data_IF_424934893479
#
_entry.id   IF_424934893479
#
_cell.length_a   1.000
_cell.length_b   1.000
_cell.length_c   1.000
_cell.angle_alpha   90.00
_cell.angle_beta   90.00
_cell.angle_gamma   90.00
#
_symmetry.space_group_name_H-M   'P 1'
#
loop_
_entity.id
_entity.type
_entity.pdbx_description
1 polymer ?
#
# COMPACT_ATOMS: atom_id res chain seq x y z
N UNK A 1 14.39 21.93 -7.49
CA UNK A 1 13.03 20.56 -6.72
C UNK A 1 12.69 20.43 -5.71
N UNK A 2 11.97 20.99 -5.29
CA UNK A 2 11.37 20.75 -3.59
C UNK A 2 10.42 19.92 -3.65
N UNK A 3 10.14 19.26 -3.34
CA UNK A 3 9.35 17.61 -2.94
C UNK A 3 8.62 18.00 -1.65
N UNK A 4 7.43 18.16 -1.41
CA UNK A 4 6.60 18.40 -0.71
C UNK A 4 6.97 17.16 0.24
N UNK A 5 7.35 17.18 1.83
CA UNK A 5 7.33 16.09 2.24
C UNK A 5 5.23 15.74 2.40
N UNK A 6 4.77 14.95 1.72
CA UNK A 6 3.43 14.43 1.68
C UNK A 6 4.01 12.69 0.72
N UNK A 7 2.71 12.18 0.71
CA UNK A 7 2.72 10.86 1.21
C UNK A 7 3.54 9.76 0.05
N UNK A 8 3.72 8.95 0.29
CA UNK A 8 4.14 7.60 -0.72
C UNK A 8 3.59 7.73 -1.86
N UNK A 9 3.89 7.83 -3.41
CA UNK A 9 4.22 8.38 -4.53
C UNK A 9 4.34 6.94 -5.24
N UNK A 10 3.68 6.39 -6.04
CA UNK A 10 3.79 5.24 -6.99
C UNK A 10 3.58 5.73 -8.45
N UNK A 11 3.29 6.80 -8.76
CA UNK A 11 3.82 7.21 -10.31
C UNK A 11 4.12 8.98 -10.16
N UNK A 12 4.79 9.52 -11.12
CA UNK A 12 4.79 10.92 -11.42
C UNK A 12 4.71 11.21 -12.80
N UNK A 13 3.90 12.03 -13.34
CA UNK A 13 3.84 12.17 -14.48
C UNK A 13 3.68 13.53 -14.81
N UNK A 14 4.77 14.26 -15.17
CA UNK A 14 4.88 16.03 -16.08
C UNK A 14 3.94 15.98 -16.66
N UNK A 15 3.44 17.24 -16.16
CA UNK A 15 1.83 17.53 -17.78
C UNK A 15 2.40 18.42 -18.69
N UNK A 16 3.61 19.34 -18.31
CA UNK A 16 3.98 20.49 -18.73
C UNK A 16 5.09 20.46 -19.38
N UNK A 17 5.65 21.20 -20.38
CA UNK A 17 6.92 21.39 -20.72
C UNK A 17 8.03 21.88 -20.32
N UNK A 18 7.87 22.39 -19.10
CA UNK A 18 8.60 22.92 -17.79
C UNK A 18 8.15 24.29 -18.78
N UNK A 19 7.93 25.54 -17.57
CA UNK A 19 8.71 26.81 -17.29
C UNK A 19 9.58 27.15 -16.68
N UNK A 20 10.34 28.50 -17.19
CA UNK A 20 11.81 28.68 -16.71
C UNK A 20 11.36 30.09 -15.49
N UNK A 21 11.23 29.75 -14.12
CA UNK A 21 11.27 30.92 -13.15
C UNK A 21 12.10 30.66 -12.44
N UNK A 22 12.48 32.17 -11.97
CA UNK A 22 13.51 32.41 -10.93
C UNK A 22 14.69 31.97 -11.05
N UNK A 23 15.04 31.49 -12.01
CA UNK A 23 16.43 30.86 -12.61
C UNK A 23 16.22 29.74 -12.09
N UNK A 24 14.90 28.62 -12.27
CA UNK A 24 14.78 27.24 -12.14
C UNK A 24 13.59 26.53 -13.13
N UNK A 25 13.80 25.54 -13.72
CA UNK A 25 13.03 24.86 -14.44
C UNK A 25 11.69 24.41 -13.70
N UNK A 26 10.65 25.14 -13.75
CA UNK A 26 9.58 24.78 -13.04
C UNK A 26 8.19 23.99 -13.88
N UNK A 27 8.04 22.24 -13.36
CA UNK A 27 6.97 21.70 -14.16
C UNK A 27 5.54 21.38 -13.02
N UNK A 28 5.09 21.17 -13.86
CA UNK A 28 3.71 20.50 -13.02
C UNK A 28 3.98 19.24 -13.26
N UNK A 29 3.63 18.36 -12.09
CA UNK A 29 4.00 16.81 -11.96
C UNK A 29 2.71 16.75 -10.78
N UNK A 30 1.84 15.71 -11.64
CA UNK A 30 1.09 15.37 -10.63
C UNK A 30 1.85 14.17 -10.37
N UNK A 31 1.75 13.67 -8.63
CA UNK A 31 1.77 12.09 -7.99
C UNK A 31 1.02 11.85 -7.79
N UNK A 32 1.09 10.20 -8.43
CA UNK A 32 0.11 9.62 -8.02
C UNK A 32 0.30 9.08 -6.84
N UNK A 33 -0.06 8.88 -5.20
CA UNK A 33 0.07 7.94 -4.62
C UNK A 33 -0.50 6.86 -4.83
N UNK A 34 -0.12 5.86 -3.93
CA UNK A 34 -0.08 4.40 -4.44
C UNK A 34 -1.34 3.82 -3.71
N UNK A 35 -2.66 5.13 -3.41
CA UNK A 35 -3.94 4.43 -3.37
C UNK A 35 -4.08 3.37 -2.07
N UNK A 36 -4.88 2.67 -2.01
CA UNK A 36 -4.92 1.44 -1.33
C UNK A 36 -4.62 0.44 -1.62
N UNK A 37 -3.39 0.19 -2.33
CA UNK A 37 -2.78 -1.11 -3.20
C UNK A 37 -1.93 -1.62 -2.32
N UNK A 38 -1.76 -1.70 -0.94
CA UNK A 38 -1.55 -2.32 0.43
C UNK A 38 -0.09 -1.50 0.43
N UNK A 39 0.92 -2.23 0.44
CA UNK A 39 2.43 -1.92 0.72
C UNK A 39 2.94 -2.01 0.18
N UNK A 40 3.29 -1.36 -1.44
CA UNK A 40 4.18 -1.44 -2.13
C UNK A 40 5.83 -1.21 -1.75
N UNK A 41 6.24 -1.77 -2.02
CA UNK A 41 8.15 -1.69 -1.77
C UNK A 41 8.49 -0.11 -1.73
N UNK A 42 8.67 1.03 -1.29
CA UNK A 42 8.84 2.64 -1.20
C UNK A 42 10.52 2.52 -1.20
N UNK A 43 10.78 3.25 -2.29
CA UNK A 43 12.36 4.01 -1.92
C UNK A 43 12.06 5.62 -1.97
N UNK A 44 13.04 5.96 -1.45
CA UNK A 44 12.83 7.58 -1.07
C UNK A 44 11.74 7.74 -1.64
N UNK A 45 10.71 7.77 -0.68
CA UNK A 45 8.95 8.57 -0.51
C UNK A 45 8.40 7.67 -2.22
N UNK A 46 9.00 7.18 -2.96
CA UNK A 46 8.27 6.46 -4.21
C UNK A 46 8.21 4.68 -4.44
N UNK A 47 7.25 4.10 -4.85
CA UNK A 47 6.57 3.17 -4.72
C UNK A 47 7.91 2.51 -6.21
N UNK A 48 8.52 1.18 -6.17
CA UNK A 48 9.58 0.77 -6.56
C UNK A 48 8.60 -0.41 -7.36
N UNK A 49 7.69 -0.25 -8.75
CA UNK A 49 7.34 -1.68 -9.33
C UNK A 49 8.22 -2.07 -10.58
N UNK A 50 7.77 -3.62 -11.21
CA UNK A 50 8.24 -4.04 -12.12
C UNK A 50 7.50 -3.08 -13.18
N UNK A 51 7.94 -3.32 -14.62
CA UNK A 51 7.09 -2.89 -15.96
C UNK A 51 6.34 -4.12 -15.84
N UNK A 52 5.16 -4.08 -16.66
CA UNK A 52 4.26 -5.27 -17.18
C UNK A 52 5.32 -5.99 -18.34
N UNK A 53 5.09 -7.63 -18.31
CA UNK A 53 5.83 -8.16 -19.36
C UNK A 53 4.84 -9.24 -20.21
N UNK A 54 4.99 -9.09 -21.13
CA UNK A 54 3.71 -10.64 -22.07
C UNK A 54 4.58 -11.90 -21.55
N UNK A 55 3.88 -12.95 -22.35
CA UNK A 55 4.07 -14.47 -22.20
C UNK A 55 4.44 -15.04 -21.14
N UNK A 56 4.56 -14.10 -19.80
CA UNK A 56 4.21 -14.45 -18.21
C UNK A 56 3.17 -15.46 -17.67
N UNK A 57 3.29 -16.69 -18.14
CA UNK A 57 2.27 -17.99 -17.54
C UNK A 57 2.22 -18.15 -16.37
N UNK A 58 3.58 -18.29 -15.71
CA UNK A 58 3.74 -18.47 -14.61
C UNK A 58 3.46 -17.75 -13.70
N UNK A 59 3.16 -16.79 -13.73
CA UNK A 59 2.28 -15.67 -12.96
C UNK A 59 1.24 -15.64 -12.54
N UNK A 60 0.42 -16.71 -13.22
CA UNK A 60 -1.40 -16.54 -13.03
C UNK A 60 -1.51 -17.50 -12.29
N UNK A 61 -2.33 -17.22 -11.42
CA UNK A 61 -3.44 -18.35 -10.46
C UNK A 61 -3.90 -19.10 -11.76
N UNK A 62 -3.48 -20.70 -11.95
CA UNK A 62 -4.44 -21.40 -12.17
C UNK A 62 -6.08 -21.83 -11.83
N UNK A 63 -5.96 -22.15 -10.79
CA UNK A 63 -7.11 -22.19 -9.84
C UNK A 63 -8.25 -21.55 -9.89
N UNK A 64 -7.94 -20.35 -10.30
CA UNK A 64 -8.69 -18.81 -10.32
C UNK A 64 -9.78 -18.82 -11.62
N UNK A 65 -10.75 -19.59 -11.62
CA UNK A 65 -11.64 -19.69 -12.88
C UNK A 65 -11.31 -18.33 -13.53
N UNK A 66 -12.20 -18.37 -14.74
CA UNK A 66 -11.58 -17.01 -15.57
C UNK A 66 -13.23 -16.14 -15.39
N UNK A 67 -13.09 -14.85 -15.85
CA UNK A 67 -14.14 -13.88 -15.62
C UNK A 67 -15.06 -14.00 -16.74
N UNK A 68 -15.94 -13.73 -16.93
CA UNK A 68 -16.91 -13.50 -17.56
C UNK A 68 -16.72 -12.49 -18.69
N UNK A 69 -16.47 -12.78 -20.61
CA UNK A 69 -16.17 -11.50 -20.97
C UNK A 69 -17.28 -11.19 -21.64
N UNK A 70 -18.55 -11.89 -21.39
CA UNK A 70 -19.83 -11.66 -22.73
C UNK A 70 -20.61 -9.92 -21.82
N UNK A 71 -20.50 -9.65 -23.00
CA UNK A 71 -21.15 -8.37 -22.95
C UNK A 71 -20.43 -7.02 -22.85
N UNK A 72 -19.06 -7.15 -22.29
CA UNK A 72 -17.60 -6.37 -22.39
C UNK A 72 -17.50 -6.23 -23.50
N UNK A 73 -17.61 -4.75 -24.19
CA UNK A 73 -16.89 -4.03 -24.96
C UNK A 73 -15.51 -3.89 -25.06
N UNK A 74 -14.53 -4.22 -25.94
CA UNK A 74 -13.11 -3.83 -26.16
C UNK A 74 -12.64 -2.78 -25.40
N UNK A 75 -13.19 -1.69 -24.80
CA UNK A 75 -12.64 -0.53 -24.41
C UNK A 75 -12.24 -1.04 -22.70
N UNK A 76 -13.71 -1.67 -22.30
CA UNK A 76 -13.89 -2.15 -21.12
C UNK A 76 -12.74 -3.04 -20.85
N UNK A 77 -12.73 -3.96 -21.53
CA UNK A 77 -11.60 -5.02 -21.23
C UNK A 77 -10.40 -4.58 -21.15
N UNK A 78 -9.85 -3.74 -21.90
CA UNK A 78 -8.66 -2.62 -21.96
C UNK A 78 -8.33 -2.18 -20.52
N UNK A 79 -9.63 -1.51 -20.22
CA UNK A 79 -9.77 -0.75 -19.16
C UNK A 79 -9.56 -1.65 -17.80
N UNK A 80 -9.87 -2.70 -17.93
CA UNK A 80 -9.94 -3.64 -17.00
C UNK A 80 -8.80 -4.76 -16.94
N UNK A 81 -8.00 -4.60 -18.28
CA UNK A 81 -6.83 -5.66 -17.98
C UNK A 81 -5.72 -4.22 -17.73
N UNK A 82 -5.47 -3.52 -17.76
CA UNK A 82 -4.79 -2.00 -17.40
C UNK A 82 -4.70 -2.04 -15.78
N UNK A 83 -5.74 -1.89 -15.51
CA UNK A 83 -6.23 -1.93 -13.54
C UNK A 83 -5.68 -3.46 -13.05
N UNK A 84 -6.15 -4.40 -13.35
CA UNK A 84 -5.93 -5.47 -12.77
C UNK A 84 -4.27 -5.83 -13.29
N UNK A 85 -3.55 -5.00 -14.07
CA UNK A 85 -2.00 -5.33 -14.15
C UNK A 85 -1.25 -4.55 -13.07
N UNK A 86 -2.00 -3.09 -13.37
CA UNK A 86 -1.15 -2.49 -12.02
C UNK A 86 -1.93 -2.91 -10.44
N UNK A 87 -2.39 -3.52 -10.03
CA UNK A 87 -2.72 -4.31 -9.02
C UNK A 87 -1.15 -5.10 -8.77
N UNK A 88 -1.81 -6.27 -9.60
CA UNK A 88 -0.97 -7.10 -9.84
C UNK A 88 1.12 -6.94 -10.05
N UNK A 89 0.90 -5.63 -10.42
CA UNK A 89 2.74 -5.23 -10.18
C UNK A 89 2.55 -4.50 -9.00
N UNK A 90 1.78 -4.13 -8.10
CA UNK A 90 1.84 -3.61 -6.51
C UNK A 90 1.95 -4.53 -5.88
N UNK A 91 1.23 -5.66 -5.89
CA UNK A 91 1.44 -7.03 -5.12
C UNK A 91 2.71 -7.32 -4.96
N UNK A 92 3.05 -7.51 -6.17
CA UNK A 92 4.61 -8.04 -6.30
C UNK A 92 5.50 -6.87 -6.23
N UNK A 93 5.04 -5.48 -5.96
CA UNK A 93 6.26 -4.80 -4.93
C UNK A 93 5.87 -5.20 -3.23
N UNK A 94 4.75 -5.79 -3.60
CA UNK A 94 4.73 -5.76 -1.89
C UNK A 94 5.06 -7.23 -1.27
N UNK A 95 5.79 -8.30 -2.02
CA UNK A 95 6.66 -9.35 -2.04
C UNK A 95 8.08 -8.40 -1.54
N UNK A 96 8.24 -7.11 -2.11
CA UNK A 96 9.74 -7.27 -1.25
C UNK A 96 10.01 -6.21 -0.55
N UNK A 97 8.52 -5.52 -0.28
CA UNK A 97 8.46 -4.43 1.22
C UNK A 97 8.15 -5.87 2.24
N UNK A 98 7.37 -6.94 2.16
CA UNK A 98 7.68 -7.90 3.40
C UNK A 98 8.72 -8.36 3.47
N UNK A 99 9.29 -8.82 2.29
CA UNK A 99 10.59 -9.20 2.85
C UNK A 99 11.86 -8.37 3.22
N UNK A 100 11.68 -7.12 3.07
CA UNK A 100 12.46 -6.05 3.72
C UNK A 100 11.91 -6.26 5.17
N UNK A 101 10.78 -6.15 5.63
CA UNK A 101 9.94 -6.11 6.51
C UNK A 101 10.72 -7.20 7.59
N UNK A 102 10.39 -8.58 7.36
CA UNK A 102 11.05 -9.69 7.56
C UNK A 102 12.73 -9.61 8.82
N UNK A 103 13.63 -9.09 7.36
CA UNK A 103 14.54 -8.90 7.58
C UNK A 103 14.95 -7.70 8.39
N UNK A 104 14.19 -6.52 8.68
CA UNK A 104 14.13 -5.33 9.57
C UNK A 104 13.66 -5.92 10.76
N UNK A 105 12.65 -6.79 11.22
CA UNK A 105 12.23 -7.30 12.48
C UNK A 105 13.23 -8.28 12.65
N UNK A 106 14.08 -8.94 11.98
CA UNK A 106 15.47 -9.97 12.94
C UNK A 106 16.63 -8.56 12.98
N UNK A 107 16.85 -7.65 12.37
CA UNK A 107 17.51 -6.77 12.85
C UNK A 107 17.49 -6.10 14.05
N UNK A 108 16.19 -5.79 14.27
CA UNK A 108 15.55 -5.07 15.48
C UNK A 108 15.43 -6.04 16.91
N UNK A 109 15.36 -7.68 16.75
CA UNK A 109 15.23 -8.68 17.51
C UNK A 109 13.77 -8.83 17.86
N UNK A 110 13.00 -8.57 16.66
CA UNK A 110 11.61 -9.00 17.36
C UNK A 110 11.24 -10.81 17.64
N UNK A 111 9.86 -10.84 18.28
CA UNK A 111 9.49 -12.06 18.46
C UNK A 111 9.68 -13.00 17.25
N UNK A 112 10.21 -13.80 17.32
CA UNK A 112 9.86 -15.47 16.23
C UNK A 112 8.45 -15.36 15.15
N UNK A 113 7.11 -14.73 16.01
CA UNK A 113 6.16 -14.88 15.87
C UNK A 113 5.78 -13.71 14.69
N UNK A 114 6.33 -12.53 14.72
CA UNK A 114 6.72 -11.55 14.04
C UNK A 114 7.38 -12.12 12.76
N UNK A 115 8.20 -12.33 13.05
CA UNK A 115 9.48 -12.56 11.60
C UNK A 115 8.19 -13.81 10.53
N UNK A 116 7.61 -14.72 11.09
CA UNK A 116 6.93 -15.56 10.67
C UNK A 116 5.75 -14.88 9.68
N UNK A 117 4.91 -14.26 10.56
CA UNK A 117 3.83 -13.64 10.04
C UNK A 117 4.53 -12.72 8.90
N UNK A 118 5.38 -12.23 8.74
CA UNK A 118 6.15 -11.49 7.92
C UNK A 118 6.35 -12.30 6.61
N UNK A 119 7.29 -13.32 7.13
CA UNK A 119 7.04 -14.28 5.61
C UNK A 119 5.71 -14.36 5.23
N UNK A 120 4.86 -14.95 5.85
CA UNK A 120 3.98 -15.58 5.51
C UNK A 120 2.97 -14.59 4.87
N UNK A 121 2.79 -13.51 5.09
CA UNK A 121 2.42 -12.47 4.25
C UNK A 121 2.92 -12.41 2.63
N UNK A 122 4.56 -11.91 2.85
CA UNK A 122 5.20 -11.85 1.52
C UNK A 122 4.98 -12.89 0.03
N UNK A 123 4.17 -14.24 1.27
CA UNK A 123 3.81 -15.18 0.11
C UNK A 123 2.45 -15.57 0.27
N UNK A 124 1.93 -14.92 0.72
CA UNK A 124 0.47 -14.29 0.33
C UNK A 124 0.46 -13.22 -0.92
N UNK A 125 1.43 -12.38 -0.79
CA UNK A 125 1.41 -10.99 -1.94
C UNK A 125 1.94 -11.90 -2.83
N UNK A 126 2.80 -12.79 -3.49
CA UNK A 126 2.93 -13.99 -4.08
C UNK A 126 1.71 -14.64 -4.93
N UNK A 127 0.73 -14.67 -4.04
CA UNK A 127 -0.53 -15.06 -4.46
C UNK A 127 -1.54 -13.97 -5.00
N UNK A 128 -1.36 -12.83 -4.19
CA UNK A 128 -2.08 -11.67 -4.67
C UNK A 128 -2.01 -11.30 -6.08
N UNK A 129 -0.57 -11.22 -6.19
CA UNK A 129 0.09 -10.75 -7.90
C UNK A 129 -0.53 -11.67 -8.90
N UNK A 130 0.02 -12.81 -8.17
CA UNK A 130 -1.13 -14.34 -9.19
C UNK A 130 -2.32 -14.04 -9.91
N UNK A 131 -3.22 -13.62 -8.71
CA UNK A 131 -4.66 -13.67 -8.90
C UNK A 131 -4.99 -12.52 -10.07
N UNK A 132 -4.29 -11.12 -9.41
CA UNK A 132 -4.68 -10.21 -10.34
C UNK A 132 -4.37 -10.48 -11.59
N UNK A 133 -2.47 -10.57 -11.95
CA UNK A 133 -2.45 -11.52 -13.44
C UNK A 133 -3.12 -12.13 -13.91
N UNK A 134 -3.90 -13.20 -13.28
CA UNK A 134 -4.99 -14.06 -13.77
C UNK A 134 -6.33 -13.33 -14.13
N UNK A 135 -6.48 -12.75 -13.85
CA UNK A 135 -7.56 -11.57 -14.29
C UNK A 135 -7.41 -10.72 -15.73
N UNK A 136 -6.08 -10.03 -15.11
CA UNK A 136 -5.06 -9.00 -16.38
C UNK A 136 -5.25 -9.74 -17.78
N UNK A 137 -4.61 -10.84 -17.66
CA UNK A 137 -4.29 -11.64 -18.76
C UNK A 137 -5.56 -12.31 -19.40
N UNK A 138 -6.55 -12.66 -18.84
CA UNK A 138 -7.99 -13.27 -18.98
C UNK A 138 -8.52 -11.73 -19.81
N UNK A 139 -8.53 -10.58 -19.51
CA UNK A 139 -9.26 -9.42 -20.15
C UNK A 139 -8.33 -9.01 -21.32
N UNK A 140 -7.28 -9.21 -21.25
CA UNK A 140 -6.50 -8.69 -22.42
C UNK A 140 -6.29 -9.74 -23.65
N UNK A 141 -6.72 -10.77 -23.17
CA UNK A 141 -6.51 -12.20 -23.52
C UNK A 141 -5.23 -12.69 -24.49
N UNK A 142 -3.75 -12.10 -23.56
CA UNK A 142 -2.91 -12.67 -23.49
C UNK A 142 -2.13 -12.64 -22.20
N UNK A 143 -1.64 -13.69 -21.73
CA UNK A 143 -0.53 -14.19 -20.90
C UNK A 143 0.30 -12.80 -20.87
N UNK A 144 0.07 -11.68 -19.19
CA UNK A 144 0.36 -11.28 -18.93
C UNK A 144 1.32 -11.01 -17.21
N UNK A 145 2.08 -11.07 -16.57
CA UNK A 145 3.00 -10.91 -15.20
C UNK A 145 4.06 -9.64 -15.38
N UNK A 146 4.83 -9.52 -14.27
CA UNK A 146 5.59 -8.40 -14.09
C UNK A 146 6.86 -9.08 -14.61
N UNK A 147 7.53 -7.69 -14.71
CA UNK A 147 9.25 -7.69 -15.59
C UNK A 147 10.30 -7.81 -14.11
N UNK A 148 11.51 -7.91 -14.49
CA UNK A 148 12.22 -7.71 -13.43
C UNK A 148 12.20 -7.11 -12.41
N UNK A 149 12.24 -6.75 -10.98
CA UNK A 149 12.07 -6.11 -9.99
C UNK A 149 13.39 -5.31 -10.38
N UNK A 150 13.70 -3.58 -10.57
CA UNK A 150 13.91 -2.88 -10.38
C UNK A 150 14.93 -2.04 -9.72
N UNK A 151 15.90 -3.08 -8.99
CA UNK A 151 16.89 -3.02 -7.94
C UNK A 151 18.12 -2.25 -9.10
N UNK A 152 17.85 -2.37 -10.00
CA UNK A 152 19.68 -1.55 -11.24
C UNK A 152 20.48 -0.85 -10.19
N UNK A 153 21.47 -1.44 -10.07
CA UNK A 153 22.76 -0.51 -9.46
C UNK A 153 22.36 -0.20 -8.28
N UNK A 154 21.13 -0.70 -7.32
CA UNK A 154 20.99 0.17 -5.97
C UNK A 154 21.36 -1.11 -5.31
N UNK A 155 21.22 -0.97 -3.67
CA UNK A 155 21.10 -1.88 -2.91
C UNK A 155 19.98 -2.07 -2.15
N UNK A 156 19.70 -3.08 -1.38
CA UNK A 156 18.19 -2.89 -0.41
C UNK A 156 18.87 -2.60 0.92
N UNK A 157 18.97 -1.55 1.47
CA UNK A 157 18.62 -1.03 2.65
C UNK A 157 17.83 -1.60 3.64
N UNK A 158 18.44 -2.50 4.82
CA UNK A 158 17.64 -2.82 6.10
C UNK A 158 18.18 -2.03 7.23
N UNK A 159 17.00 -1.17 7.69
CA UNK A 159 17.01 -0.80 9.02
C UNK A 159 17.37 -1.32 10.25
N UNK A 160 18.44 -1.09 11.34
CA UNK A 160 18.73 -1.84 12.49
C UNK A 160 17.71 -0.79 13.41
N UNK A 161 17.44 0.20 13.24
CA UNK A 161 16.64 1.19 14.26
C UNK A 161 15.61 1.06 14.34
N UNK A 162 15.22 0.07 15.81
CA UNK A 162 13.29 0.29 16.01
C UNK A 162 12.58 1.41 15.48
N UNK A 163 13.12 2.07 15.90
CA UNK A 163 12.34 3.62 15.63
C UNK A 163 11.78 4.03 14.03
N UNK A 164 12.73 3.28 13.21
CA UNK A 164 12.62 3.61 11.46
C UNK A 164 11.81 2.42 11.60
N UNK A 165 11.96 0.86 11.80
CA UNK A 165 11.19 0.03 11.31
C UNK A 165 9.60 0.20 12.21
N UNK A 166 9.46 0.51 13.33
CA UNK A 166 8.28 0.78 13.41
C UNK A 166 7.48 2.15 13.10
N UNK A 167 7.56 3.11 12.47
CA UNK A 167 7.35 4.45 11.52
C UNK A 167 6.97 3.70 10.47
N UNK A 168 7.69 2.90 10.00
CA UNK A 168 8.00 2.31 8.57
C UNK A 168 6.29 1.36 8.54
N UNK A 169 6.70 0.48 9.64
CA UNK A 169 5.23 -0.47 9.72
C UNK A 169 3.73 0.06 10.11
N UNK A 170 4.04 1.50 10.73
CA UNK A 170 2.87 2.56 11.19
C UNK A 170 2.15 2.84 9.35
N UNK A 171 3.01 3.67 7.98
CA UNK A 171 2.77 4.26 7.04
C UNK A 171 2.18 3.02 6.02
N UNK A 172 3.05 2.00 6.07
CA UNK A 172 2.77 0.80 5.14
C UNK A 172 2.27 -0.14 5.56
N UNK A 173 1.61 -0.61 6.79
CA UNK A 173 1.16 -1.67 7.47
C UNK A 173 -0.27 -1.32 8.06
N UNK A 174 -0.07 -0.96 8.88
CA UNK A 174 -0.89 -0.55 10.06
C UNK A 174 -2.13 0.39 8.82
N UNK A 175 -1.61 1.12 8.34
CA UNK A 175 -2.41 2.05 7.19
C UNK A 175 -3.18 1.57 6.03
N UNK A 176 -1.91 1.32 5.09
CA UNK A 176 -1.76 0.81 3.98
C UNK A 176 -2.66 0.10 3.80
N UNK A 177 -2.32 -1.60 4.61
CA UNK A 177 -3.13 -2.81 4.46
C UNK A 177 -4.35 -2.61 5.34
N UNK A 178 -4.74 -1.82 6.04
CA UNK A 178 -6.56 -1.61 6.84
C UNK A 178 -7.12 -1.19 5.75
N UNK A 179 -6.37 -0.15 4.73
CA UNK A 179 -7.10 0.72 3.45
C UNK A 179 -7.42 -0.36 2.47
N UNK A 180 -6.08 -1.33 2.05
CA UNK A 180 -5.94 -2.15 1.04
C UNK A 180 -7.47 -3.34 1.50
N UNK A 181 -7.26 -3.88 2.83
CA UNK A 181 -8.93 -4.78 3.31
C UNK A 181 -9.71 -4.19 3.12
N UNK A 182 -10.06 -3.11 3.55
CA UNK A 182 -11.60 -2.40 3.59
C UNK A 182 -12.06 -1.83 1.67
N UNK A 183 -11.22 -1.41 0.97
CA UNK A 183 -11.16 -1.48 -0.64
C UNK A 183 -11.46 -2.60 -1.17
N UNK A 184 -10.91 -3.53 -1.00
CA UNK A 184 -10.91 -4.68 -1.61
C UNK A 184 -12.81 -5.81 -1.40
N UNK A 185 -12.63 -5.41 0.39
CA UNK A 185 -14.16 -6.03 0.80
C UNK A 185 -15.05 -4.38 -0.14
N UNK A 186 -14.66 -3.62 -0.44
CA UNK A 186 -16.04 -2.93 -0.39
C UNK A 186 -16.17 -3.90 -2.26
N UNK A 187 -15.17 -3.67 -3.19
CA UNK A 187 -14.97 -4.10 -4.44
C UNK A 187 -15.59 -5.08 -4.64
N UNK A 188 -15.31 -6.67 -3.26
CA UNK A 188 -16.11 -7.72 -3.63
C UNK A 188 -17.30 -7.82 -3.12
N UNK A 189 -17.52 -6.84 -2.19
CA UNK A 189 -19.42 -6.83 -2.41
C UNK A 189 -20.22 -6.39 -2.92
N UNK A 190 -19.43 -5.40 -4.27
CA UNK A 190 -19.83 -4.73 -5.64
C UNK A 190 -19.90 -5.58 -6.73
N UNK A 191 -19.16 -6.50 -6.68
CA UNK A 191 -18.23 -7.15 -8.24
C UNK A 191 -19.44 -8.53 -7.93
N UNK A 192 -20.16 -8.64 -9.19
CA UNK A 192 -21.54 -9.90 -9.80
C UNK A 192 -20.48 -10.80 -10.61
N UNK A 193 -19.41 -10.29 -10.93
CA UNK A 193 -18.32 -11.44 -11.60
C UNK A 193 -18.14 -12.66 -10.53
N UNK A 194 -18.24 -13.65 -10.34
CA UNK A 194 -17.46 -14.58 -9.65
C UNK A 194 -16.61 -15.08 -9.41
N UNK A 195 -15.48 -14.65 -10.55
CA UNK A 195 -13.68 -14.86 -10.62
C UNK A 195 -13.07 -13.70 -10.00
N UNK A 196 -13.65 -12.70 -9.98
CA UNK A 196 -13.61 -11.12 -9.58
C UNK A 196 -13.55 -11.42 -7.99
N UNK A 197 -14.95 -11.40 -7.28
CA UNK A 197 -15.29 -11.45 -6.08
C UNK A 197 -14.77 -12.39 -5.34
N UNK A 198 -14.46 -13.60 -5.48
CA UNK A 198 -13.62 -14.31 -5.04
C UNK A 198 -12.15 -13.91 -4.60
N UNK A 199 -11.47 -13.35 -5.90
CA UNK A 199 -9.96 -13.12 -5.83
C UNK A 199 -9.81 -11.79 -4.84
N UNK A 200 -10.98 -10.80 -5.08
CA UNK A 200 -10.81 -9.57 -3.79
C UNK A 200 -11.23 -10.11 -2.54
N UNK A 201 -12.24 -10.87 -2.23
CA UNK A 201 -12.45 -11.52 -0.65
C UNK A 201 -11.28 -12.19 -0.31
N UNK A 202 -10.33 -13.00 -0.88
CA UNK A 202 -9.43 -13.54 -0.67
C UNK A 202 -8.27 -12.64 -0.43
N UNK A 203 -8.14 -11.34 -1.17
CA UNK A 203 -7.07 -10.05 -0.99
C UNK A 203 -7.82 -9.60 0.15
N UNK A 204 -9.05 -9.26 0.71
CA UNK A 204 -9.50 -8.35 1.82
C UNK A 204 -9.24 -9.04 3.08
N UNK A 205 -9.17 -10.50 2.89
CA UNK A 205 -8.74 -11.09 3.97
C UNK A 205 -7.63 -11.39 4.41
N UNK A 206 -6.49 -11.53 3.91
CA UNK A 206 -5.50 -11.73 4.16
C UNK A 206 -5.02 -10.52 4.32
N UNK A 207 -5.50 -9.16 3.81
CA UNK A 207 -4.95 -7.71 4.13
C UNK A 207 -5.41 -7.15 5.69
N UNK A 208 -6.25 -8.33 5.91
CA UNK A 208 -6.82 -7.83 7.32
C UNK A 208 -5.60 -8.42 8.29
N UNK A 209 -5.16 -9.78 8.10
CA UNK A 209 -4.36 -10.04 8.88
C UNK A 209 -2.58 -9.69 8.33
N UNK A 210 -2.61 -8.52 7.24
CA UNK A 210 -1.56 -7.75 7.43
C UNK A 210 -1.30 -6.74 8.10
N UNK A 211 -2.43 -6.11 7.96
CA UNK A 211 -2.77 -5.37 8.61
C UNK A 211 -2.81 -5.19 10.29
N UNK A 212 -3.01 -6.46 10.76
CA UNK A 212 -2.85 -7.01 12.20
C UNK A 212 -1.71 -7.47 12.67
N UNK A 213 -0.52 -7.76 11.56
CA UNK A 213 0.23 -8.09 11.83
C UNK A 213 0.95 -6.82 11.68
N UNK A 214 1.06 -5.51 11.60
CA UNK A 214 1.91 -4.56 11.43
C UNK A 214 0.98 -3.31 12.78
N UNK A 215 0.03 -4.03 12.97
CA UNK A 215 -0.38 -3.45 14.50
C UNK A 215 0.22 -3.95 15.48
N UNK A 216 0.45 -5.75 15.58
CA UNK A 216 1.31 -5.84 17.02
C UNK A 216 2.94 -6.01 16.36
N UNK A 217 3.16 -5.70 15.75
CA UNK A 217 4.23 -5.42 15.40
C UNK A 217 4.84 -3.81 15.90
N UNK A 218 3.94 -2.67 15.61
CA UNK A 218 4.17 -1.35 16.38
C UNK A 218 3.76 -1.26 18.00
N UNK A 219 2.90 -2.64 18.17
CA UNK A 219 2.53 -2.32 19.39
C UNK A 219 3.87 -2.88 20.43
N UNK A 220 4.66 -3.82 20.15
CA UNK A 220 5.69 -4.65 20.17
C UNK A 220 7.00 -3.73 20.28
N UNK A 221 6.96 -2.83 19.28
CA UNK A 221 8.41 -1.75 19.07
C UNK A 221 8.16 -0.44 20.21
N UNK A 222 6.59 -0.21 20.43
CA UNK A 222 6.49 0.16 21.45
C UNK A 222 6.98 0.03 23.01
N UNK A 223 6.51 -1.15 23.35
CA UNK A 223 6.83 -1.73 24.55
C UNK A 223 7.95 -2.49 25.00
N UNK A 224 8.96 -2.16 23.94
CA UNK A 224 10.42 -2.86 24.04
C UNK A 224 11.21 -2.06 23.68
N UNK A 225 10.91 -0.28 22.82
CA UNK A 225 11.58 0.52 22.43
C UNK A 225 11.89 1.39 23.35
N UNK A 226 12.28 2.30 23.28
CA UNK A 226 12.67 3.62 24.24
C UNK A 226 11.62 4.87 23.51
N UNK A 227 12.06 6.09 24.21
CA UNK A 227 11.02 7.27 23.70
C UNK A 227 11.35 7.45 22.45
N UNK A 228 12.11 7.76 21.71
CA UNK A 228 12.36 7.66 20.06
C UNK A 228 11.49 7.24 19.19
N UNK A 229 11.37 5.83 19.74
CA UNK A 229 9.99 5.03 18.81
C UNK A 229 8.64 5.24 19.40
N UNK A 230 8.55 5.52 20.53
CA UNK A 230 6.83 6.77 20.81
C UNK A 230 6.85 7.51 20.21
N UNK A 231 8.15 8.54 19.65
CA UNK A 231 7.70 9.68 18.86
C UNK A 231 7.88 9.46 17.31
N UNK A 232 8.69 8.64 16.95
CA UNK A 232 8.41 8.10 15.78
C UNK A 232 6.91 7.69 15.22
N UNK A 233 6.70 7.12 16.36
CA UNK A 233 5.36 6.07 15.76
C UNK A 233 3.76 7.18 15.92
N UNK A 234 4.11 8.39 17.28
CA UNK A 234 3.18 9.00 17.03
C UNK A 234 2.89 10.76 15.97
N UNK A 235 4.55 10.53 15.25
CA UNK A 235 4.84 11.19 14.29
C UNK A 235 4.14 10.87 12.89
N UNK A 236 4.27 9.49 12.96
CA UNK A 236 3.99 8.44 11.36
C UNK A 236 2.06 8.51 11.58
N UNK A 237 1.45 8.41 12.43
CA UNK A 237 0.23 8.82 12.96
C UNK A 237 -0.54 9.48 12.57
N UNK A 238 0.39 11.14 13.15
CA UNK A 238 -0.23 11.92 12.72
C UNK A 238 -0.08 12.62 11.36
N UNK A 239 1.13 12.43 10.72
CA UNK A 239 1.55 13.09 9.41
C UNK A 239 0.36 12.00 8.46
N UNK A 240 0.32 10.76 8.91
CA UNK A 240 -0.88 9.65 7.68
C UNK A 240 -2.65 10.46 7.94
N UNK A 241 -2.88 10.55 9.13
CA UNK A 241 -4.02 10.99 9.25
C UNK A 241 -4.08 12.47 8.78
N UNK A 242 -3.10 13.48 8.82
CA UNK A 242 -3.54 14.98 8.46
C UNK A 242 -3.27 14.81 7.00
N UNK A 243 -2.54 13.91 6.39
CA UNK A 243 -2.69 13.60 4.86
C UNK A 243 -4.31 13.11 4.61
N UNK A 244 -4.62 12.40 5.33
CA UNK A 244 -6.55 11.98 5.07
C UNK A 244 -6.37 11.68 4.18
N UNK A 245 -7.61 11.70 3.67
CA UNK A 245 -8.33 11.11 2.01
C UNK A 245 -7.35 11.59 0.44
N UNK A 246 -6.46 11.94 0.70
CA UNK A 246 -5.88 12.33 -0.49
C UNK A 246 -4.94 11.05 -1.44
N UNK A 247 -5.10 9.67 -0.91
CA UNK A 247 -5.44 8.61 -1.76
C UNK A 247 -6.28 8.89 -2.86
N UNK A 248 -5.44 8.88 -3.98
CA UNK A 248 -5.52 9.08 -5.11
C UNK A 248 -6.27 6.92 -5.17
N UNK A 249 -7.63 6.74 -6.43
CA UNK A 249 -8.23 5.94 -7.03
C UNK A 249 -7.90 5.72 -7.90
N UNK A 250 -7.98 4.64 -8.46
CA UNK A 250 -8.19 4.64 -9.95
C UNK A 250 -9.97 4.25 -10.44
N UNK A 251 -10.08 5.18 -10.74
CA UNK A 251 -11.59 5.36 -10.88
C UNK A 251 -11.77 3.99 -11.91
N UNK A 252 -13.08 3.82 -11.72
CA UNK A 252 -14.13 2.42 -12.41
C UNK A 252 -14.98 3.28 -12.82
N UNK A 253 -16.00 2.32 -13.19
CA UNK A 253 -17.31 2.86 -13.60
C UNK A 253 -18.20 2.45 -13.19
N UNK A 254 -19.84 2.67 -13.26
CA UNK A 254 -20.58 2.24 -13.80
C UNK A 254 -21.16 0.86 -14.00
N UNK A 255 -21.82 0.09 -13.55
CA UNK A 255 -21.98 -1.21 -14.68
C UNK A 255 -21.38 -2.19 -14.54
N UNK A 256 -20.30 -2.43 -15.94
CA UNK A 256 -19.78 -3.51 -16.22
C UNK A 256 -18.78 -3.64 -15.41
N UNK A 257 -18.02 -1.98 -15.38
CA UNK A 257 -16.78 -2.00 -14.58
C UNK A 257 -16.90 -2.54 -12.93
N UNK A 258 -17.99 -1.68 -12.57
CA UNK A 258 -18.80 -2.36 -11.03
C UNK A 258 -18.49 -3.64 -10.97
N UNK A 259 -19.39 -4.41 -11.44
CA UNK A 259 -19.96 -5.77 -11.53
C UNK A 259 -18.37 -6.38 -11.65
N UNK A 260 -17.38 -6.13 -12.50
CA UNK A 260 -16.07 -6.89 -12.37
C UNK A 260 -14.83 -6.06 -11.61
N UNK A 261 -15.50 -5.29 -9.87
CA UNK A 261 -14.91 -5.35 -9.05
C UNK A 261 -14.46 -3.39 -9.22
N UNK A 262 -14.57 -2.63 -10.26
CA UNK A 262 -14.09 -1.77 -10.25
C UNK A 262 -15.26 -0.47 -10.61
N UNK A 263 -15.43 -0.21 -9.07
CA UNK A 263 -16.34 0.37 -8.97
C UNK A 263 -16.19 2.34 -8.77
N UNK A 264 -17.04 3.38 -9.05
CA UNK A 264 -16.30 4.91 -8.95
C UNK A 264 -15.86 4.99 -7.70
N UNK A 265 -14.48 6.16 -8.33
CA UNK A 265 -13.90 6.92 -7.51
C UNK A 265 -14.28 7.39 -6.44
N UNK A 266 -15.74 7.95 -6.15
CA UNK A 266 -16.37 8.21 -4.87
C UNK A 266 -16.50 6.82 -3.62
N UNK A 267 -16.30 6.07 -4.40
CA UNK A 267 -17.08 5.00 -3.88
C UNK A 267 -15.51 4.46 -3.00
N UNK A 268 -14.58 4.43 -3.76
CA UNK A 268 -13.70 4.22 -3.56
C UNK A 268 -12.97 5.04 -2.35
N UNK A 269 -13.03 6.51 -2.57
CA UNK A 269 -12.97 7.28 -1.59
C UNK A 269 -14.11 7.43 -0.22
N UNK A 270 -14.65 7.22 -0.64
CA UNK A 270 -15.76 6.89 0.99
C UNK A 270 -15.46 5.92 1.77
N UNK A 271 -14.98 4.43 0.87
CA UNK A 271 -14.39 3.54 1.96
C UNK A 271 -12.88 3.78 2.43
N UNK A 272 -12.05 4.53 2.09
CA UNK A 272 -10.81 4.93 2.57
C UNK A 272 -11.21 5.82 3.68
N UNK A 273 -12.10 6.79 3.66
CA UNK A 273 -12.60 7.86 4.82
C UNK A 273 -12.96 6.94 6.16
N UNK A 274 -13.94 6.09 5.99
CA UNK A 274 -14.60 5.23 6.82
C UNK A 274 -13.28 4.19 7.21
N UNK A 275 -12.52 4.09 6.26
CA UNK A 275 -11.26 2.71 7.01
C UNK A 275 -10.57 3.92 8.12
N UNK A 276 -9.92 4.95 7.73
CA UNK A 276 -9.12 6.14 8.24
C UNK A 276 -10.33 6.08 9.85
N UNK A 277 -11.45 6.52 9.86
CA UNK A 277 -12.03 7.41 10.86
C UNK A 277 -12.67 6.51 11.64
N UNK A 278 -13.35 4.85 11.47
CA UNK A 278 -13.68 4.15 12.04
C UNK A 278 -12.63 2.77 12.72
N UNK A 279 -11.82 2.88 12.43
CA UNK A 279 -10.53 1.85 12.76
C UNK A 279 -9.44 2.39 12.40
N UNK A 280 -8.52 3.10 11.70
CA UNK A 280 -7.30 3.62 12.22
C UNK A 280 -7.11 4.66 13.30
N UNK A 281 -7.99 5.52 12.95
CA UNK A 281 -8.05 6.65 14.24
C UNK A 281 -8.11 6.00 15.66
N UNK A 282 -9.48 5.22 15.85
CA UNK A 282 -9.72 4.26 17.02
C UNK A 282 -8.76 3.45 17.48
N UNK A 283 -8.00 2.59 16.05
CA UNK A 283 -6.99 1.76 17.05
C UNK A 283 -5.47 2.59 16.93
N UNK A 284 -5.41 3.60 16.56
CA UNK A 284 -4.07 4.12 16.99
C UNK A 284 -4.40 4.96 18.24
N UNK A 285 -5.71 5.86 18.60
CA UNK A 285 -5.82 6.18 19.70
C UNK A 285 -5.18 5.00 21.28
N UNK A 286 -5.95 3.90 20.75
CA UNK A 286 -6.00 2.87 22.10
C UNK A 286 -4.54 2.59 22.35
N UNK A 287 -3.83 2.30 21.11
CA UNK A 287 -2.60 1.96 20.98
C UNK A 287 -1.79 3.06 21.85
N UNK A 288 -2.18 4.22 21.42
CA UNK A 288 -0.99 5.38 21.79
C UNK A 288 -1.78 6.31 23.24
N UNK A 289 -2.79 6.06 23.34
CA UNK A 289 -3.46 6.14 24.95
C UNK A 289 -2.97 4.97 26.09
N UNK A 290 -2.73 3.97 25.88
CA UNK A 290 -1.59 3.21 26.54
C UNK A 290 0.13 3.63 27.20
N UNK A 291 0.05 4.19 26.26
CA UNK A 291 1.93 5.29 26.72
C UNK A 291 1.86 6.44 27.73
N UNK A 292 2.84 6.19 28.52
CA UNK A 292 3.32 7.42 29.26
C UNK A 292 2.82 8.69 28.73
N UNK A 293 2.17 9.87 28.80
CA UNK A 293 2.09 11.12 28.42
C UNK A 293 3.49 11.40 28.23
N UNK A 294 4.07 12.22 27.00
CA UNK A 294 5.15 12.70 26.84
C UNK A 294 5.24 13.88 27.70
N UNK A 295 7.06 13.46 28.55
CA UNK A 295 6.93 14.87 29.28
C UNK A 295 7.08 15.88 28.75
N UNK A 296 6.63 16.62 30.08
CA UNK A 296 6.61 18.12 29.60
C UNK A 296 7.72 19.03 29.19
N UNK A 297 8.70 19.05 28.03
CA UNK A 297 10.24 20.01 28.04
C UNK A 297 9.42 21.22 28.92
N UNK A 298 10.82 20.68 30.09
CA UNK A 298 11.01 22.06 30.95
C UNK A 298 11.21 23.06 30.24
N UNK A 299 10.34 24.05 30.57
CA UNK A 299 10.39 25.62 30.27
C UNK A 299 11.75 26.02 31.07
N UNK A 300 12.94 25.81 30.55
CA UNK A 300 13.90 26.36 30.81
C UNK A 300 13.80 27.79 31.51
N UNK A 301 13.63 27.98 32.54
CA UNK A 301 13.59 29.19 33.58
C UNK A 301 14.79 29.43 32.88
N UNK A 302 14.58 30.67 32.39
CA UNK A 302 15.76 31.96 32.17
C UNK A 302 15.96 32.70 33.36
N UNK A 303 16.12 32.59 34.58
CA UNK A 303 16.49 33.08 35.21
C UNK A 303 17.78 34.27 34.69
N UNK A 304 16.77 35.46 34.82
CA UNK A 304 17.70 36.66 34.69
C UNK A 304 17.50 36.90 36.45
N UNK A 305 18.92 37.58 36.46
CA UNK A 305 19.36 38.33 37.69
C UNK A 305 20.83 38.41 37.60
#
# INVERSE_FOLDING_TARGET
MHVPNSPNYCSAVVKTDGVFQDGQCCYDVTYETCGAAGRPFIEEGRARAAMPARGLSSWMESALPAPDLAGLSPDERALLAAAWTRDGLLEHASIASFGRFALELLAVGAPANLVTRAHEAALDEVRHARLAFALASAYAGEPLGPGAFPFVGGNLSVSADLADVAARAVREGCIGETLASLVAAEQAARATDPAVREALAAIAEDEARHAELAWRAVAWAIGSGDAAVARAVRAAFAQALAAGASFEVQAGGAGALEAHGRPDAAVLRASMARALDEVVRPAAEALLGSLPAPAREGRERAEHG
#
